data_IF_165195851261
#
_entry.id   IF_165195851261
#
_cell.length_a   1.000
_cell.length_b   1.000
_cell.length_c   1.000
_cell.angle_alpha   90.00
_cell.angle_beta   90.00
_cell.angle_gamma   90.00
#
_symmetry.space_group_name_H-M   'P 1'
#
loop_
_entity.id
_entity.type
_entity.pdbx_description
1 polymer ?
#
# COMPACT_ATOMS: atom_id res chain seq x y z
N UNK A 1 -21.51 19.63 -5.63
CA UNK A 1 -21.40 19.43 -3.40
C UNK A 1 -20.21 18.59 -3.57
N UNK A 2 -19.57 18.99 -2.93
CA UNK A 2 -18.14 18.04 -1.92
C UNK A 2 -18.85 16.70 -1.57
N UNK A 3 -17.76 15.81 -1.91
CA UNK A 3 -18.36 14.46 -0.77
C UNK A 3 -17.47 14.51 0.20
N UNK A 4 -17.59 14.35 1.67
CA UNK A 4 -16.52 14.01 2.72
C UNK A 4 -16.20 12.23 2.60
N UNK A 5 -15.13 12.02 2.30
CA UNK A 5 -14.70 10.53 2.42
C UNK A 5 -14.16 9.99 4.09
N UNK A 6 -14.67 9.27 4.74
CA UNK A 6 -14.48 9.09 6.38
C UNK A 6 -13.53 7.79 6.22
N UNK A 7 -13.68 7.37 4.77
CA UNK A 7 -12.71 5.85 4.46
C UNK A 7 -12.50 5.51 3.54
N UNK A 8 -11.41 4.75 3.06
CA UNK A 8 -11.21 4.44 1.68
C UNK A 8 -12.10 3.22 1.49
N UNK A 9 -12.63 2.42 2.45
CA UNK A 9 -13.54 1.70 1.83
C UNK A 9 -14.72 2.17 0.88
N UNK A 10 -15.23 3.48 1.50
CA UNK A 10 -16.13 4.13 0.62
C UNK A 10 -15.99 4.61 -0.70
N UNK A 11 -14.92 4.47 -0.78
CA UNK A 11 -14.51 4.38 -2.76
C UNK A 11 -13.86 3.29 -3.18
N UNK A 12 -13.44 2.66 -2.35
CA UNK A 12 -12.24 1.26 -3.17
C UNK A 12 -13.32 1.07 -3.72
N UNK A 13 -14.56 0.51 -3.88
CA UNK A 13 -15.15 -0.14 -4.93
C UNK A 13 -15.67 0.43 -6.20
N UNK A 14 -15.57 1.68 -6.13
CA UNK A 14 -14.79 2.24 -7.42
C UNK A 14 -14.03 2.45 -8.48
N UNK A 15 -13.12 1.40 -8.31
CA UNK A 15 -11.33 1.35 -8.54
C UNK A 15 -11.36 -0.25 -8.30
N UNK A 16 -11.10 -0.66 -9.80
CA UNK A 16 -10.50 -1.89 -9.93
C UNK A 16 -8.89 -2.60 -9.73
N UNK A 17 -8.24 -1.43 -9.12
CA UNK A 17 -7.05 -1.07 -8.42
C UNK A 17 -6.74 -0.13 -7.49
N UNK A 18 -5.94 0.09 -6.77
CA UNK A 18 -5.45 0.40 -5.98
C UNK A 18 -3.56 0.69 -5.63
N UNK A 19 -3.44 1.72 -5.45
CA UNK A 19 -1.55 1.98 -6.01
C UNK A 19 -1.58 2.89 -4.78
N UNK A 20 -0.39 2.29 -3.89
CA UNK A 20 -0.24 2.96 -2.67
C UNK A 20 0.76 3.69 -2.85
N UNK A 21 1.26 4.65 -1.78
CA UNK A 21 2.88 5.64 -2.06
C UNK A 21 3.04 4.40 -0.49
N UNK A 22 4.27 4.28 -0.18
CA UNK A 22 4.66 3.66 0.86
C UNK A 22 5.15 4.85 1.83
N UNK A 23 5.99 5.92 2.24
CA UNK A 23 6.53 6.38 3.41
C UNK A 23 5.37 7.80 3.84
N UNK A 24 5.08 7.50 4.46
CA UNK A 24 4.07 8.51 4.97
C UNK A 24 2.02 8.23 4.93
N UNK A 25 2.35 6.68 4.19
CA UNK A 25 0.90 6.49 3.92
C UNK A 25 0.80 5.11 4.36
N UNK A 26 1.72 3.87 4.42
CA UNK A 26 1.70 2.91 5.30
C UNK A 26 3.00 2.55 6.58
N UNK A 27 4.41 3.81 6.29
CA UNK A 27 5.02 3.63 7.36
C UNK A 27 5.53 4.63 7.29
N UNK A 28 6.10 4.89 8.18
CA UNK A 28 7.28 6.16 8.71
C UNK A 28 8.59 5.91 8.81
N UNK A 29 9.08 4.81 8.32
CA UNK A 29 9.97 3.67 8.03
C UNK A 29 10.31 3.54 9.78
N UNK A 30 10.21 2.94 10.45
CA UNK A 30 10.27 2.36 11.75
C UNK A 30 8.79 0.97 11.95
N UNK A 31 7.78 1.61 11.60
CA UNK A 31 6.38 1.01 12.06
C UNK A 31 5.51 1.04 11.10
N UNK A 32 4.81 -0.20 10.88
CA UNK A 32 3.37 0.11 9.64
C UNK A 32 2.79 1.71 11.01
N UNK A 33 1.84 2.21 9.95
CA UNK A 33 0.85 2.82 10.34
C UNK A 33 -0.54 1.62 11.34
N UNK A 34 -1.07 2.54 12.12
CA UNK A 34 -2.24 1.88 12.76
C UNK A 34 -3.35 1.17 12.09
N UNK A 35 -3.77 0.09 11.75
CA UNK A 35 -4.60 -0.29 10.82
C UNK A 35 -3.93 -0.26 9.25
N UNK A 36 -3.26 0.06 9.06
CA UNK A 36 -2.67 0.09 7.87
C UNK A 36 -2.83 -1.24 7.14
N UNK A 37 -2.10 -2.28 8.09
CA UNK A 37 -2.49 -3.39 7.57
C UNK A 37 -3.75 -3.81 7.57
N UNK A 38 -4.80 -4.00 8.41
CA UNK A 38 -6.04 -4.05 8.53
C UNK A 38 -6.90 -3.83 7.05
N UNK A 39 -6.58 -2.41 7.32
CA UNK A 39 -7.57 -1.78 6.44
C UNK A 39 -6.79 -2.44 4.92
N UNK A 40 -5.64 -2.81 4.25
CA UNK A 40 -4.57 -3.58 2.97
C UNK A 40 -5.50 -4.67 2.97
N UNK A 41 -5.58 -5.29 3.90
CA UNK A 41 -5.95 -6.70 3.95
C UNK A 41 -7.42 -6.83 3.51
N UNK A 42 -8.54 -5.96 4.29
CA UNK A 42 -9.70 -5.85 3.90
C UNK A 42 -10.27 -5.35 2.44
N UNK A 43 -9.23 -4.72 2.26
CA UNK A 43 -9.16 -4.39 0.57
C UNK A 43 -9.23 -5.74 -0.05
N UNK A 44 -7.88 -6.27 -0.15
CA UNK A 44 -7.88 -7.91 -0.49
C UNK A 44 -8.43 -8.29 -0.39
N UNK A 45 -8.98 -8.55 0.57
CA UNK A 45 -10.78 -9.74 1.20
C UNK A 45 -11.19 -9.48 -0.18
N UNK A 46 -11.72 -7.64 -0.20
CA UNK A 46 -12.75 -7.58 -0.86
C UNK A 46 -12.15 -7.46 -2.45
N UNK A 47 -11.64 -8.25 -3.14
CA UNK A 47 -11.20 -8.28 -3.89
C UNK A 47 -10.62 -7.19 -4.72
N UNK A 48 -9.97 -6.75 -4.71
CA UNK A 48 -9.22 -5.03 -5.03
C UNK A 48 -7.55 -5.53 -5.50
N UNK A 49 -7.09 -5.36 -6.57
CA UNK A 49 -5.82 -5.35 -6.80
C UNK A 49 -4.78 -4.76 -6.23
N UNK A 50 -3.75 -4.28 -5.09
CA UNK A 50 -3.20 -3.54 -4.68
C UNK A 50 -1.67 -3.29 -4.88
N UNK A 51 -1.37 -2.23 -5.30
CA UNK A 51 0.05 -2.22 -5.78
C UNK A 51 1.20 -1.02 -4.62
N UNK A 52 1.95 -0.71 -4.64
CA UNK A 52 3.13 0.27 -4.44
C UNK A 52 3.46 1.11 -5.12
N UNK A 53 3.81 2.37 -5.23
CA UNK A 53 4.80 2.67 -6.14
C UNK A 53 5.31 3.92 -5.03
N UNK A 54 6.71 3.94 -4.94
CA UNK A 54 7.60 4.59 -4.13
C UNK A 54 8.84 5.12 -4.65
N UNK A 55 8.84 6.69 -4.62
CA UNK A 55 10.18 7.43 -4.96
C UNK A 55 11.53 7.16 -4.42
N UNK A 56 11.60 5.72 -3.87
CA UNK A 56 12.83 5.58 -2.81
C UNK A 56 13.83 4.63 -4.19
N UNK A 57 14.71 5.96 -4.07
CA UNK A 57 16.01 5.71 -5.31
C UNK A 57 16.62 4.20 -4.72
N UNK A 58 16.14 3.52 -3.72
CA UNK A 58 16.31 2.13 -3.93
C UNK A 58 15.21 1.31 -4.38
N UNK A 59 16.12 -0.06 -5.19
CA UNK A 59 15.48 -0.96 -6.06
C UNK A 59 14.33 -1.66 -4.94
N UNK A 60 13.46 -2.36 -5.78
CA UNK A 60 12.12 -2.81 -5.26
C UNK A 60 12.23 -4.15 -4.38
N UNK A 61 13.55 -4.86 -4.54
CA UNK A 61 13.34 -6.17 -3.43
C UNK A 61 14.00 -6.09 -2.09
N UNK A 62 14.53 -4.91 -2.22
CA UNK A 62 14.95 -4.35 -0.41
C UNK A 62 13.80 -3.54 -0.02
N UNK A 63 12.88 -2.87 -0.63
CA UNK A 63 11.89 -2.24 -0.03
C UNK A 63 10.49 -3.13 -0.07
N UNK A 64 10.46 -4.64 -0.80
CA UNK A 64 9.20 -5.53 -0.77
C UNK A 64 9.87 -6.39 0.93
N UNK A 65 11.03 -6.09 1.23
CA UNK A 65 11.88 -6.96 2.44
C UNK A 65 11.65 -6.32 3.74
N UNK A 66 11.68 -4.54 3.69
CA UNK A 66 11.41 -3.70 4.56
C UNK A 66 9.86 -3.85 4.84
N UNK A 67 9.08 -3.43 3.58
CA UNK A 67 7.60 -3.60 4.16
C UNK A 67 7.32 -5.36 5.00
N UNK A 68 7.48 -6.00 4.20
CA UNK A 68 7.41 -7.29 5.10
C UNK A 68 7.98 -7.24 6.21
N UNK A 69 9.15 -7.02 6.92
CA UNK A 69 9.59 -6.64 7.87
C UNK A 69 8.46 -5.75 9.01
N UNK A 70 8.12 -5.22 8.44
CA UNK A 70 7.01 -4.16 9.05
C UNK A 70 5.64 -5.11 9.23
N UNK A 71 5.40 -5.71 8.95
CA UNK A 71 3.77 -6.78 9.29
C UNK A 71 2.70 -7.36 8.03
N UNK A 72 3.34 -6.66 6.93
CA UNK A 72 2.43 -6.69 5.81
C UNK A 72 3.52 -8.01 4.52
N UNK A 73 1.87 -8.99 4.27
CA UNK A 73 2.16 -9.98 3.80
C UNK A 73 2.97 -9.86 2.53
N UNK A 74 3.96 -10.57 2.23
CA UNK A 74 4.44 -11.38 0.95
C UNK A 74 3.91 -10.86 -0.34
N UNK A 75 2.38 -11.65 -0.09
CA UNK A 75 1.57 -11.49 -1.44
C UNK A 75 0.24 -10.49 -0.97
N UNK A 76 0.29 -9.67 -0.22
CA UNK A 76 -0.43 -8.34 0.01
C UNK A 76 -0.44 -7.41 -1.30
N UNK A 77 0.04 -7.25 -2.39
CA UNK A 77 0.68 -6.34 -2.89
C UNK A 77 1.08 -7.41 -4.33
N UNK A 78 0.23 -7.17 -5.62
CA UNK A 78 0.82 -7.76 -6.82
C UNK A 78 1.78 -7.23 -7.19
N UNK A 79 2.16 -6.01 -7.17
CA UNK A 79 3.40 -5.35 -8.05
C UNK A 79 3.90 -3.92 -6.86
N UNK A 80 5.09 -3.95 -6.91
CA UNK A 80 5.98 -2.81 -5.92
C UNK A 80 7.08 -2.60 -6.72
N UNK A 81 6.58 -1.30 -7.21
CA UNK A 81 7.08 -0.51 -8.56
C UNK A 81 8.32 0.68 -7.51
N UNK A 82 9.61 1.16 -7.79
CA UNK A 82 10.47 2.27 -7.33
C UNK A 82 11.25 3.01 -8.34
N UNK A 83 11.35 4.43 -8.44
CA UNK A 83 12.42 5.20 -8.97
C UNK A 83 13.16 5.13 -9.47
N UNK A 84 13.64 4.15 -8.67
CA UNK A 84 15.23 3.61 -9.14
C UNK A 84 15.38 2.49 -9.73
N UNK A 85 14.21 1.57 -10.14
CA UNK A 85 14.42 0.79 -11.54
C UNK A 85 14.71 0.80 -12.59
N UNK A 86 14.70 2.78 -13.19
CA UNK A 86 14.85 2.94 -14.25
C UNK A 86 17.08 2.33 -14.48
#
# INVERSE_FOLDING_TARGET
MTQCINSLAQIAQKYDAIIFDQWGVLHDGSCAYAGAIDCLVGLAEAGHSLSVLSNSGKHAAPNAKRISDMGFSNGLFNQIMTSGEA
#
